data_IF_679652542181
#
_entry.id   IF_679652542181
#
_cell.length_a   1.000
_cell.length_b   1.000
_cell.length_c   1.000
_cell.angle_alpha   90.00
_cell.angle_beta   90.00
_cell.angle_gamma   90.00
#
_symmetry.space_group_name_H-M   'P 1'
#
loop_
_entity.id
_entity.type
_entity.pdbx_description
1 polymer ?
#
# COMPACT_ATOMS: atom_id res chain seq x y z
N UNK A 1 1.78 11.76 6.11
CA UNK A 1 2.90 11.12 6.15
C UNK A 1 2.97 10.03 5.56
N UNK A 2 3.88 9.42 4.17
CA UNK A 2 3.36 8.12 3.53
C UNK A 2 3.41 7.03 4.52
N UNK A 3 3.26 6.09 4.09
CA UNK A 3 3.08 4.52 4.78
C UNK A 3 3.44 3.44 3.79
N UNK A 4 3.44 2.51 4.56
CA UNK A 4 3.59 0.79 3.43
C UNK A 4 2.33 0.47 3.96
N UNK A 5 2.45 -0.03 2.45
CA UNK A 5 0.53 -0.96 2.80
C UNK A 5 0.55 -2.00 4.37
N UNK A 6 1.93 -2.29 4.87
CA UNK A 6 1.77 -2.93 6.46
C UNK A 6 1.33 -1.90 7.52
N UNK A 7 1.88 -0.95 7.17
CA UNK A 7 1.50 0.03 8.57
C UNK A 7 0.41 0.64 7.97
N UNK A 8 -0.24 0.62 6.80
CA UNK A 8 -1.79 1.23 6.83
C UNK A 8 -2.74 -0.17 6.69
N UNK A 9 -2.47 -1.18 6.41
CA UNK A 9 -3.46 -2.35 6.98
C UNK A 9 -3.06 -2.51 9.07
N UNK A 10 -2.28 -1.99 9.30
CA UNK A 10 -2.62 -1.88 10.63
C UNK A 10 -3.57 -1.04 11.06
N UNK A 11 -3.54 0.22 10.77
CA UNK A 11 -3.87 1.36 10.66
C UNK A 11 -5.88 1.22 10.84
N UNK A 12 -5.78 0.18 9.61
CA UNK A 12 -6.95 -0.18 8.99
C UNK A 12 -7.52 -1.32 9.99
N UNK A 13 -7.37 -1.71 11.05
CA UNK A 13 -7.37 -2.85 11.65
C UNK A 13 -7.17 -4.32 11.18
N UNK A 14 -6.25 -4.57 9.82
CA UNK A 14 -6.18 -5.66 8.73
C UNK A 14 -5.16 -6.72 9.58
N UNK A 15 -5.12 -7.77 9.14
CA UNK A 15 -3.66 -8.56 8.99
C UNK A 15 -3.03 -7.67 7.30
N UNK A 16 -1.94 -7.92 7.46
CA UNK A 16 -1.50 -6.91 5.99
C UNK A 16 -1.69 -8.39 4.79
N UNK A 17 -1.66 -9.03 5.23
CA UNK A 17 -1.63 -10.66 4.29
C UNK A 17 -3.30 -10.52 3.46
N UNK A 18 -4.20 -10.33 4.39
CA UNK A 18 -5.64 -10.18 3.90
C UNK A 18 -5.70 -8.83 3.38
N UNK A 19 -5.15 -7.78 3.67
CA UNK A 19 -5.24 -6.56 3.33
C UNK A 19 -4.68 -6.35 1.75
N UNK A 20 -3.49 -6.61 1.17
CA UNK A 20 -2.54 -7.05 0.42
C UNK A 20 -3.89 -8.31 -0.87
N UNK A 21 -4.20 -8.97 0.11
CA UNK A 21 -5.73 -10.51 -1.18
C UNK A 21 -6.60 -9.11 -1.41
N UNK A 22 -7.33 -8.18 -0.78
CA UNK A 22 -8.05 -7.46 -0.89
C UNK A 22 -7.78 -6.71 -1.87
N UNK A 23 -6.68 -5.71 -1.79
CA UNK A 23 -6.36 -5.19 -2.97
C UNK A 23 -6.18 -5.49 -4.25
N UNK A 24 -5.40 -6.87 -4.31
CA UNK A 24 -5.70 -7.32 -5.34
C UNK A 24 -6.98 -7.49 -5.97
N UNK A 25 -8.35 -8.29 -5.62
CA UNK A 25 -9.59 -8.70 -5.31
C UNK A 25 -10.08 -7.53 -6.17
N UNK A 26 -9.65 -5.78 -5.73
CA UNK A 26 -10.46 -4.35 -6.37
C UNK A 26 -9.80 -4.00 -7.46
N UNK A 27 -8.82 -4.66 -7.56
CA UNK A 27 -7.69 -4.41 -8.82
C UNK A 27 -6.99 -3.35 -8.54
N UNK A 28 -7.16 -2.65 -7.20
CA UNK A 28 -5.39 -1.85 -6.96
C UNK A 28 -4.38 -2.03 -7.18
N UNK A 29 -4.28 -3.38 -6.86
CA UNK A 29 -2.45 -4.43 -6.73
C UNK A 29 -2.57 -5.22 -8.05
N UNK A 30 -1.71 -5.00 -8.72
CA UNK A 30 -1.67 -6.18 -9.47
C UNK A 30 -1.09 -7.65 -8.97
N UNK A 31 -1.23 -8.92 -9.59
CA UNK A 31 -1.04 -10.11 -9.31
C UNK A 31 -0.11 -10.26 -8.43
N UNK A 32 0.89 -9.86 -9.23
CA UNK A 32 2.65 -9.56 -8.68
C UNK A 32 2.42 -8.62 -7.80
N UNK A 33 2.04 -7.82 -7.23
CA UNK A 33 1.83 -6.84 -6.53
C UNK A 33 2.22 -5.56 -5.92
N UNK A 34 2.29 -5.32 -7.65
CA UNK A 34 2.77 -3.71 -8.21
C UNK A 34 1.54 -3.00 -8.13
N UNK A 35 1.80 -1.83 -8.17
CA UNK A 35 0.28 -0.79 -8.16
C UNK A 35 -0.39 -0.94 -9.35
N UNK A 36 -1.41 -0.85 -9.70
CA UNK A 36 -2.08 -1.38 -11.31
C UNK A 36 -2.10 0.33 -11.76
N UNK A 37 -1.83 0.62 -12.98
CA UNK A 37 -1.66 1.44 -13.88
C UNK A 37 -2.30 2.28 -13.80
N UNK A 38 -4.01 2.30 -13.51
CA UNK A 38 -4.82 3.16 -12.87
C UNK A 38 -5.08 3.95 -12.43
N UNK A 39 -4.50 3.27 -10.86
CA UNK A 39 -3.89 3.96 -9.89
C UNK A 39 -2.62 4.72 -9.25
N UNK A 40 -1.78 4.84 -10.22
CA UNK A 40 -0.42 5.54 -10.20
C UNK A 40 -0.63 7.01 -10.14
N UNK A 41 -1.47 7.35 -10.91
CA UNK A 41 -1.84 8.95 -11.11
C UNK A 41 -2.75 10.08 -10.55
N UNK A 42 -3.49 8.79 -9.68
CA UNK A 42 -4.83 9.45 -8.56
C UNK A 42 -4.31 10.33 -7.73
N UNK A 43 -2.96 10.33 -6.70
CA UNK A 43 -2.47 10.79 -5.70
C UNK A 43 -2.80 10.29 -4.43
N UNK A 44 -3.16 9.03 -4.43
CA UNK A 44 -3.61 7.95 -3.58
C UNK A 44 -2.28 7.13 -3.05
N UNK A 45 -1.90 6.28 -4.14
CA UNK A 45 -0.48 5.47 -3.66
C UNK A 45 0.37 5.83 -4.70
N UNK A 46 1.46 5.52 -4.89
CA UNK A 46 2.29 5.58 -5.43
C UNK A 46 3.25 4.39 -5.52
N UNK A 47 4.40 3.96 -6.42
CA UNK A 47 5.74 2.91 -6.02
C UNK A 47 6.71 4.18 -5.80
N UNK A 48 7.67 3.50 -4.68
CA UNK A 48 8.43 3.91 -4.15
C UNK A 48 9.89 2.43 -4.62
N UNK A 49 10.42 2.92 -6.00
CA UNK A 49 11.74 2.23 -6.47
C UNK A 49 12.74 2.26 -5.70
N UNK A 50 13.31 0.72 -5.32
CA UNK A 50 14.31 0.42 -4.09
C UNK A 50 15.30 -0.65 -4.88
N UNK A 51 16.53 -0.25 -4.13
CA UNK A 51 17.52 -1.10 -4.44
C UNK A 51 18.43 -1.91 -3.14
N UNK A 52 18.24 -3.27 -3.49
CA UNK A 52 19.51 -3.90 -2.68
C UNK A 52 20.70 -4.65 -3.12
N UNK A 53 21.96 -4.40 -1.99
CA UNK A 53 22.81 -5.54 -2.74
C UNK A 53 22.47 -6.98 -2.60
N UNK A 54 22.54 -7.63 -3.50
CA UNK A 54 22.31 -9.43 -3.54
C UNK A 54 23.56 -9.82 -3.64
N UNK A 55 23.84 -10.46 -2.63
CA UNK A 55 24.86 -11.39 -2.12
C UNK A 55 25.52 -12.30 -2.97
N UNK A 56 23.90 -13.06 -3.04
CA UNK A 56 24.05 -14.30 -4.08
C UNK A 56 24.40 -13.92 -5.53
N UNK A 57 23.83 -12.92 -6.35
CA UNK A 57 23.86 -12.78 -7.80
C UNK A 57 25.01 -11.43 -8.32
N UNK A 58 25.96 -10.99 -6.90
CA UNK A 58 26.82 -10.25 -7.12
C UNK A 58 26.48 -8.72 -7.92
N UNK A 59 24.73 -8.60 -7.51
CA UNK A 59 25.05 -7.64 -7.76
C UNK A 59 23.53 -6.54 -7.17
N UNK A 60 22.56 -5.41 -7.93
CA UNK A 60 21.56 -4.83 -7.24
C UNK A 60 20.41 -5.52 -8.18
N UNK A 61 19.90 -5.74 -6.82
CA UNK A 61 18.83 -6.41 -7.11
C UNK A 61 17.20 -4.85 -6.92
N UNK A 62 16.44 -4.59 -7.99
CA UNK A 62 15.57 -3.90 -8.00
C UNK A 62 14.15 -4.25 -7.76
N UNK A 63 13.54 -3.54 -6.86
CA UNK A 63 11.89 -3.55 -6.86
C UNK A 63 11.14 -2.42 -6.15
N UNK A 64 10.01 -2.42 -6.45
CA UNK A 64 9.24 -1.20 -6.63
C UNK A 64 8.30 -1.49 -5.09
N UNK A 65 8.25 -0.89 -3.92
CA UNK A 65 7.31 -0.99 -2.85
C UNK A 65 6.48 0.11 -2.97
N UNK A 66 5.08 -0.96 -2.88
CA UNK A 66 3.78 0.45 -3.08
C UNK A 66 3.52 1.31 -1.54
N UNK A 67 3.59 2.49 -1.64
CA UNK A 67 3.33 3.45 -0.50
C UNK A 67 2.08 3.82 -0.50
N UNK A 68 1.66 4.30 0.38
CA UNK A 68 0.12 4.88 0.49
C UNK A 68 0.54 5.89 0.64
N UNK A 69 -0.06 7.09 0.09
CA UNK A 69 -0.21 8.97 1.03
C UNK A 69 -0.92 8.50 1.82
N UNK A 70 -1.09 9.55 2.51
CA UNK A 70 -2.23 10.13 3.53
C UNK A 70 -3.82 10.46 3.37
N UNK A 71 -3.76 10.94 2.19
CA UNK A 71 -5.29 11.28 1.24
C UNK A 71 -5.10 9.40 1.05
N UNK A 72 -4.81 8.81 0.66
CA UNK A 72 -4.66 7.58 0.15
C UNK A 72 -5.42 6.40 1.40
N UNK A 73 -5.49 6.59 2.55
CA UNK A 73 -5.92 5.77 3.52
C UNK A 73 -7.43 6.26 3.70
N UNK A 74 -7.62 6.90 4.05
CA UNK A 74 -8.96 7.09 3.61
C UNK A 74 -9.93 7.12 2.44
N UNK A 75 -9.31 7.15 1.39
CA UNK A 75 -9.64 6.20 0.22
C UNK A 75 -9.73 4.88 0.25
N UNK A 76 -8.69 4.36 0.72
CA UNK A 76 -8.61 2.88 0.99
C UNK A 76 -9.76 2.21 1.99
N UNK A 77 -10.33 3.07 2.92
CA UNK A 77 -10.96 2.71 3.81
C UNK A 77 -12.36 2.68 3.36
N UNK A 78 -13.04 3.73 2.18
CA UNK A 78 -13.96 4.01 1.49
C UNK A 78 -14.01 2.83 0.80
N UNK A 79 -13.31 2.29 -0.09
CA UNK A 79 -12.89 0.91 -1.05
C UNK A 79 -13.35 0.11 -0.13
N UNK A 80 -12.91 -0.38 0.43
CA UNK A 80 -13.16 -1.51 1.37
C UNK A 80 -14.28 -1.58 2.20
N UNK A 81 -14.76 -0.69 2.34
CA UNK A 81 -16.17 -0.47 3.41
C UNK A 81 -15.76 -0.59 4.85
N UNK A 82 -13.99 -0.18 4.92
CA UNK A 82 -14.11 -0.40 6.58
C UNK A 82 -14.63 1.19 7.01
N UNK A 83 -15.08 1.12 8.08
CA UNK A 83 -15.34 2.05 9.07
C UNK A 83 -13.94 2.92 9.38
N UNK A 84 -13.21 3.59 8.91
CA UNK A 84 -12.04 3.96 9.52
C UNK A 84 -12.58 4.80 11.29
N UNK A 85 -12.00 4.36 12.11
CA UNK A 85 -13.15 4.61 13.48
C UNK A 85 -11.27 5.41 13.43
N UNK A 86 -11.23 6.97 13.36
CA UNK A 86 -10.61 7.58 13.36
C UNK A 86 -10.68 8.28 14.97
N UNK A 87 -9.57 7.62 15.87
CA UNK A 87 -9.77 7.65 17.25
C UNK A 87 -8.55 8.49 17.49
N UNK A 88 -8.62 9.57 16.42
CA UNK A 88 -7.62 11.32 16.52
C UNK A 88 -8.30 12.18 16.19
N UNK A 89 -9.71 12.21 16.53
CA UNK A 89 -10.81 13.36 17.48
C UNK A 89 -10.57 13.77 18.98
N UNK A 90 -9.41 13.55 19.37
CA UNK A 90 -9.03 14.29 20.91
C UNK A 90 -7.82 14.40 20.96
N UNK A 91 -7.24 15.92 21.49
CA UNK A 91 -5.70 16.61 21.64
C UNK A 91 -5.24 17.00 20.53
#
# INVERSE_FOLDING_TARGET
MNRTLDATAVILGMKPRTFRTKLREIGVLTQAGELAPKHRDQGYLYEDSRSRWNKNIHAYSHYAVVMVKEAGVAWLSDQLGITTTNKDAAA
#
